data_IF_960347174901
#
_entry.id   IF_960347174901
#
_cell.length_a   1.000
_cell.length_b   1.000
_cell.length_c   1.000
_cell.angle_alpha   90.00
_cell.angle_beta   90.00
_cell.angle_gamma   90.00
#
_symmetry.space_group_name_H-M   'P 1'
#
loop_
_entity.id
_entity.type
_entity.pdbx_description
1 polymer ?
#
# COMPACT_ATOMS: atom_id res chain seq x y z
N UNK A 1 -12.42 10.63 1.58
CA UNK A 1 -12.18 9.75 1.99
C UNK A 1 -11.04 10.23 3.22
N UNK A 2 -11.31 10.31 4.67
CA UNK A 2 -10.65 10.92 5.56
C UNK A 2 -9.75 10.18 6.09
N UNK A 3 -9.90 8.81 6.62
CA UNK A 3 -9.25 7.99 7.39
C UNK A 3 -8.86 6.32 6.49
N UNK A 4 -8.02 6.26 5.15
CA UNK A 4 -8.42 4.89 4.47
C UNK A 4 -7.75 4.09 5.59
N UNK A 5 -8.59 2.69 5.26
CA UNK A 5 -8.34 1.49 5.87
C UNK A 5 -7.92 0.40 4.73
N UNK A 6 -7.08 -0.56 4.48
CA UNK A 6 -7.65 -2.05 3.71
C UNK A 6 -8.28 -2.70 4.49
N UNK A 7 -8.96 -2.99 4.22
CA UNK A 7 -10.11 -3.96 4.87
C UNK A 7 -9.71 -5.20 5.15
N UNK A 8 -9.78 -5.88 6.59
CA UNK A 8 -8.48 -6.91 6.85
C UNK A 8 -8.84 -8.09 6.46
N UNK A 9 -9.94 -8.36 5.67
CA UNK A 9 -10.28 -9.87 5.11
C UNK A 9 -9.22 -9.77 3.43
N UNK A 10 -8.48 -8.85 3.32
CA UNK A 10 -8.00 -8.66 1.81
C UNK A 10 -6.59 -8.69 2.11
N UNK A 11 -6.02 -9.71 1.38
CA UNK A 11 -4.36 -10.07 2.00
C UNK A 11 -3.50 -9.45 0.56
N UNK A 12 -2.71 -8.47 0.70
CA UNK A 12 -1.43 -7.84 -0.36
C UNK A 12 -0.55 -8.48 -0.30
N UNK A 13 -0.40 -9.18 -1.88
CA UNK A 13 0.75 -10.07 -1.75
C UNK A 13 1.87 -9.84 -2.80
N UNK A 14 3.09 -9.11 -2.51
CA UNK A 14 3.88 -8.95 -3.66
C UNK A 14 4.48 -9.94 -4.36
N UNK A 15 4.38 -9.61 -5.68
CA UNK A 15 5.35 -11.14 -6.84
C UNK A 15 5.54 -10.07 -8.07
N UNK A 16 6.99 -10.93 -8.19
CA UNK A 16 7.88 -9.90 -9.56
C UNK A 16 7.37 -8.46 -9.42
N UNK A 17 7.22 -8.02 -10.35
CA UNK A 17 6.59 -6.57 -10.83
C UNK A 17 5.27 -6.17 -10.39
N UNK A 18 4.49 -7.25 -9.24
CA UNK A 18 3.22 -6.13 -9.38
C UNK A 18 2.62 -6.88 -8.00
N UNK A 19 1.26 -6.44 -7.40
CA UNK A 19 1.01 -6.61 -6.14
C UNK A 19 -0.36 -7.30 -6.28
N UNK A 20 -0.64 -8.14 -5.71
CA UNK A 20 -2.02 -9.04 -5.84
C UNK A 20 -2.74 -8.19 -5.04
N UNK A 21 -4.04 -8.03 -4.98
CA UNK A 21 -4.88 -7.52 -3.78
C UNK A 21 -6.57 -8.46 -3.80
N UNK A 22 -6.38 -8.96 -2.88
CA UNK A 22 -7.68 -9.78 -3.06
C UNK A 22 -7.62 -11.08 -1.78
N UNK A 23 -9.17 -12.00 -1.81
CA UNK A 23 -9.55 -12.62 -1.07
C UNK A 23 -9.21 -14.20 -1.22
N UNK A 24 -8.91 -14.36 -2.41
CA UNK A 24 -8.63 -15.63 -3.54
C UNK A 24 -7.62 -15.22 -4.32
N UNK A 25 -6.90 -16.34 -4.49
CA UNK A 25 -5.91 -15.96 -6.03
C UNK A 25 -6.31 -16.00 -6.90
N UNK A 26 -7.34 -16.34 -7.79
CA UNK A 26 -8.11 -16.44 -8.87
C UNK A 26 -8.82 -15.46 -9.09
N UNK A 27 -9.35 -14.31 -8.10
CA UNK A 27 -10.21 -13.36 -7.79
C UNK A 27 -9.33 -12.32 -7.01
N UNK A 28 -7.89 -11.96 -7.02
CA UNK A 28 -7.77 -10.55 -6.51
C UNK A 28 -7.09 -9.73 -8.09
N UNK A 29 -7.39 -8.88 -7.28
CA UNK A 29 -6.63 -7.68 -8.51
C UNK A 29 -5.10 -7.35 -8.51
N UNK A 30 -4.56 -7.45 -9.81
CA UNK A 30 -3.04 -7.28 -9.51
C UNK A 30 -2.47 -5.83 -10.37
N UNK A 31 -2.21 -5.34 -10.05
CA UNK A 31 -1.38 -4.21 -10.04
C UNK A 31 -0.09 -4.24 -10.33
N UNK A 32 0.20 -3.60 -11.31
CA UNK A 32 1.75 -3.14 -11.74
C UNK A 32 2.25 -2.28 -10.85
N UNK A 33 3.46 -2.62 -9.93
CA UNK A 33 4.37 -2.18 -8.87
C UNK A 33 5.46 -2.19 -8.85
N UNK A 34 6.14 -1.91 -9.46
CA UNK A 34 7.98 -2.24 -9.93
C UNK A 34 8.43 -1.79 -8.91
N UNK A 35 8.17 -0.79 -8.15
CA UNK A 35 8.68 0.34 -6.78
C UNK A 35 8.37 -0.43 -5.49
N UNK A 36 7.40 -1.19 -5.53
CA UNK A 36 6.66 -1.55 -4.48
C UNK A 36 6.36 -0.32 -4.22
N UNK A 37 5.86 1.09 -4.55
CA UNK A 37 4.87 2.11 -4.33
C UNK A 37 3.39 2.15 -3.88
N UNK A 38 2.98 1.63 -4.47
CA UNK A 38 1.31 1.39 -3.97
C UNK A 38 1.37 0.61 -2.96
N UNK A 39 2.33 -0.85 -2.60
CA UNK A 39 2.29 -1.79 -1.46
C UNK A 39 2.42 -0.87 -0.48
N UNK A 40 3.63 0.06 0.02
CA UNK A 40 4.09 0.78 1.09
C UNK A 40 3.37 1.62 1.28
N UNK A 41 2.42 2.49 0.16
CA UNK A 41 0.99 2.83 0.65
C UNK A 41 0.11 2.23 1.50
N UNK A 42 -0.19 1.43 0.88
CA UNK A 42 -1.40 0.09 1.29
C UNK A 42 -0.78 0.24 2.61
N UNK A 43 0.26 -0.24 3.14
CA UNK A 43 0.36 -0.98 3.69
C UNK A 43 0.35 -0.22 5.37
N UNK A 44 0.34 1.56 4.89
CA UNK A 44 -0.04 2.94 5.97
C UNK A 44 -1.21 2.85 6.54
N UNK A 45 -1.93 2.41 5.63
CA UNK A 45 -3.75 2.66 5.73
C UNK A 45 -4.34 1.72 7.21
N UNK A 46 -4.43 2.73 7.78
CA UNK A 46 -4.57 1.36 9.34
C UNK A 46 -5.90 2.27 9.45
N UNK A 47 -6.92 2.99 8.80
CA UNK A 47 -8.11 3.92 9.59
C UNK A 47 -7.74 4.81 10.48
N UNK A 48 -6.61 4.84 11.11
CA UNK A 48 -5.97 6.14 11.86
C UNK A 48 -5.67 7.58 11.69
N UNK A 49 -5.14 7.16 10.15
CA UNK A 49 -4.26 8.58 9.72
C UNK A 49 -4.71 9.09 8.73
N UNK A 50 -4.59 10.56 8.58
CA UNK A 50 -5.36 11.11 7.11
C UNK A 50 -4.63 10.96 5.66
N UNK A 51 -5.14 11.49 4.77
CA UNK A 51 -4.50 10.73 3.58
C UNK A 51 -3.14 11.83 3.73
N UNK A 52 -3.71 12.80 4.28
CA UNK A 52 -2.15 14.35 4.28
C UNK A 52 -0.95 13.55 5.28
N UNK A 53 -1.35 13.09 6.17
CA UNK A 53 -0.33 12.62 7.06
C UNK A 53 0.39 11.12 6.92
N UNK A 54 -0.46 10.42 6.08
CA UNK A 54 -0.15 8.87 5.33
C UNK A 54 0.86 10.02 4.39
N UNK A 55 0.96 10.87 3.23
CA UNK A 55 1.27 11.29 2.64
C UNK A 55 3.01 11.93 3.10
N UNK A 56 2.33 12.42 4.34
CA UNK A 56 4.07 13.10 4.71
C UNK A 56 4.80 11.77 4.96
N UNK A 57 3.99 11.03 5.74
CA UNK A 57 5.23 9.74 6.18
C UNK A 57 6.12 9.07 5.29
N UNK A 58 5.33 9.14 3.71
CA UNK A 58 5.71 8.13 2.68
C UNK A 58 6.68 9.04 2.19
N UNK A 59 6.66 10.46 1.87
CA UNK A 59 7.54 10.80 2.00
C UNK A 59 9.26 11.14 2.40
N UNK A 60 9.13 11.22 4.02
CA UNK A 60 9.97 11.13 4.42
C UNK A 60 11.10 9.78 4.52
N UNK A 61 9.95 8.82 4.75
CA UNK A 61 10.61 7.29 4.33
C UNK A 61 11.62 7.42 2.89
N UNK A 62 10.79 7.99 1.93
CA UNK A 62 11.74 7.88 0.55
C UNK A 62 13.31 9.24 0.96
N UNK A 63 12.75 10.19 1.32
CA UNK A 63 13.95 10.81 1.66
C UNK A 63 15.02 10.10 2.73
N UNK A 64 15.02 8.92 3.60
CA UNK A 64 16.08 8.09 4.28
C UNK A 64 16.33 7.54 3.92
N UNK A 65 15.83 6.75 2.50
CA UNK A 65 15.99 5.47 1.29
C UNK A 65 17.47 6.21 1.20
N UNK A 66 17.68 7.88 0.84
CA UNK A 66 18.60 8.46 -0.04
C UNK A 66 19.82 9.18 0.86
N UNK A 67 19.97 9.07 1.67
CA UNK A 67 20.47 9.25 3.01
C UNK A 67 21.51 7.98 3.18
#
# INVERSE_FOLDING_TARGET
>A
MKYPLVRKHLMMVPFGKKLSIGTIPNGAIEIEDPDRAIDSVLSIYDGKRTVEEIHRLNVMDNIKKLI
#
